data_IF_009522689566
#
_entry.id   IF_009522689566
#
_cell.length_a   1.000
_cell.length_b   1.000
_cell.length_c   1.000
_cell.angle_alpha   90.00
_cell.angle_beta   90.00
_cell.angle_gamma   90.00
#
_symmetry.space_group_name_H-M   'P 1'
#
loop_
_entity.id
_entity.type
_entity.pdbx_description
1 polymer ?
#
# COMPACT_ATOMS: atom_id res chain seq x y z
N UNK A 1 -3.45 31.83 7.44
CA UNK A 1 -2.64 31.84 6.76
C UNK A 1 -3.03 30.19 6.83
N UNK A 2 -3.23 29.62 5.36
CA UNK A 2 -3.52 28.04 5.02
C UNK A 2 -3.25 27.27 3.82
N UNK A 3 -2.50 26.71 4.75
CA UNK A 3 -1.77 25.48 3.77
C UNK A 3 -0.38 26.51 2.95
N UNK A 4 0.17 27.24 3.94
CA UNK A 4 1.28 27.84 3.33
C UNK A 4 1.77 28.89 4.43
N UNK A 5 3.34 28.71 3.85
CA UNK A 5 4.51 29.23 5.03
C UNK A 5 4.62 30.77 4.74
N UNK A 6 5.25 31.37 5.70
CA UNK A 6 5.36 33.02 5.98
C UNK A 6 6.94 32.64 6.85
N UNK A 7 8.09 33.09 5.65
CA UNK A 7 9.41 32.80 6.19
C UNK A 7 10.03 34.33 5.93
N UNK A 8 10.48 34.65 7.36
CA UNK A 8 11.80 35.94 7.05
C UNK A 8 12.67 35.77 7.88
N UNK A 9 13.54 36.52 7.70
CA UNK A 9 14.40 37.08 9.15
C UNK A 9 14.26 36.95 10.79
N UNK A 10 13.34 38.40 10.42
CA UNK A 10 12.61 38.39 11.36
C UNK A 10 11.00 38.18 10.82
N UNK A 11 9.86 38.21 11.83
CA UNK A 11 8.49 38.25 11.53
C UNK A 11 7.69 38.82 12.47
N UNK A 12 7.27 40.03 11.76
CA UNK A 12 6.14 40.93 12.44
C UNK A 12 5.21 40.50 12.11
N UNK A 13 4.32 40.79 13.40
CA UNK A 13 2.36 40.42 12.81
C UNK A 13 1.36 41.29 13.87
N UNK A 14 0.62 41.80 13.28
CA UNK A 14 -0.45 42.34 14.47
C UNK A 14 -1.60 41.87 13.96
N UNK A 15 -2.55 41.11 14.09
CA UNK A 15 -3.64 41.10 13.75
C UNK A 15 -5.09 41.28 14.95
N UNK A 16 -6.11 40.99 14.18
CA UNK A 16 -7.32 40.63 15.43
C UNK A 16 -7.49 39.45 16.04
N UNK A 17 -7.26 38.19 14.89
CA UNK A 17 -7.52 37.26 15.03
C UNK A 17 -6.10 36.20 13.84
N UNK A 18 -6.05 35.09 14.59
CA UNK A 18 -4.59 34.94 13.50
C UNK A 18 -5.03 33.51 13.32
N UNK A 19 -5.38 32.40 12.05
CA UNK A 19 -5.49 31.12 11.84
C UNK A 19 -4.60 30.40 11.15
N UNK A 20 -4.01 29.62 11.74
CA UNK A 20 -2.99 28.93 10.81
C UNK A 20 -3.21 27.37 10.83
N UNK A 21 -3.55 26.75 9.43
CA UNK A 21 -4.03 25.42 9.14
C UNK A 21 -3.27 25.11 8.44
N UNK A 22 -2.43 23.77 8.67
CA UNK A 22 -2.10 22.87 7.14
C UNK A 22 -3.11 22.10 6.77
N UNK A 23 -2.81 21.73 5.47
CA UNK A 23 -3.63 21.51 4.67
C UNK A 23 -3.37 19.82 4.02
N UNK A 24 -3.81 18.92 4.65
CA UNK A 24 -3.51 17.58 3.94
C UNK A 24 -3.50 17.27 2.51
N UNK A 25 -3.04 16.91 1.41
CA UNK A 25 -3.04 16.17 0.56
C UNK A 25 -3.53 14.62 0.33
N UNK A 26 -4.48 14.51 -0.22
CA UNK A 26 -5.40 13.64 -0.11
C UNK A 26 -5.13 12.56 -1.76
N UNK A 27 -4.92 11.49 -1.51
CA UNK A 27 -5.52 10.78 -2.45
C UNK A 27 -5.98 9.31 -2.21
N UNK A 28 -6.85 9.06 -3.26
CA UNK A 28 -7.07 7.96 -3.28
C UNK A 28 -7.31 6.84 -4.23
N UNK A 29 -6.84 5.62 -4.52
CA UNK A 29 -7.19 4.90 -5.38
C UNK A 29 -7.94 3.27 -5.65
N UNK A 30 -8.92 3.24 -6.05
CA UNK A 30 -9.57 2.29 -5.86
C UNK A 30 -9.81 1.33 -7.72
N UNK A 31 -8.73 0.39 -7.31
CA UNK A 31 -8.74 -0.68 -8.56
C UNK A 31 -9.33 -1.93 -9.00
N UNK A 32 -9.94 -2.20 -9.53
CA UNK A 32 -10.68 -3.57 -9.81
C UNK A 32 -9.58 -3.90 -11.40
N UNK A 33 -9.49 -5.26 -11.34
CA UNK A 33 -9.02 -5.68 -12.46
C UNK A 33 -9.50 -7.53 -11.93
N UNK A 34 -9.75 -7.59 -14.05
CA UNK A 34 -10.56 -8.56 -14.23
C UNK A 34 -9.97 -9.78 -15.17
N UNK A 35 -9.19 -10.52 -15.47
CA UNK A 35 -8.49 -11.10 -16.70
C UNK A 35 -9.01 -12.55 -17.03
N UNK A 36 -9.85 -12.80 -17.60
CA UNK A 36 -10.34 -14.02 -18.34
C UNK A 36 -9.37 -14.26 -19.50
N UNK A 37 -8.74 -15.44 -19.56
CA UNK A 37 -7.88 -16.10 -20.99
C UNK A 37 -8.58 -17.72 -21.11
N UNK A 38 -8.94 -17.90 -22.38
CA UNK A 38 -9.29 -19.34 -22.42
C UNK A 38 -8.61 -19.65 -23.96
N UNK A 39 -7.58 -20.68 -24.60
CA UNK A 39 -7.44 -21.53 -25.24
C UNK A 39 -7.93 -22.59 -25.87
N UNK A 40 -8.21 -22.83 -27.10
CA UNK A 40 -8.49 -24.38 -27.43
C UNK A 40 -7.73 -24.81 -28.93
N UNK A 41 -6.74 -25.57 -28.46
CA UNK A 41 -6.38 -26.33 -29.76
C UNK A 41 -6.58 -27.72 -29.72
N UNK A 42 -6.73 -27.68 -31.10
CA UNK A 42 -7.53 -29.10 -31.72
C UNK A 42 -6.31 -29.16 -32.87
N UNK A 43 -5.97 -30.46 -33.19
CA UNK A 43 -5.31 -31.34 -33.92
C UNK A 43 -4.97 -32.78 -33.74
N UNK A 44 -3.72 -33.60 -33.73
CA UNK A 44 -3.73 -34.93 -33.30
C UNK A 44 -3.69 -34.86 -31.76
N UNK A 45 -4.09 -33.93 -31.20
CA UNK A 45 -4.71 -34.00 -29.95
C UNK A 45 -5.63 -32.66 -29.11
N UNK A 46 -6.12 -32.38 -28.29
CA UNK A 46 -6.54 -31.52 -27.78
C UNK A 46 -6.17 -30.95 -26.66
N UNK A 47 -6.32 -30.16 -26.10
CA UNK A 47 -5.56 -28.70 -25.23
C UNK A 47 -6.62 -28.10 -25.20
N UNK A 48 -7.23 -27.65 -23.77
CA UNK A 48 -7.90 -26.56 -23.32
C UNK A 48 -7.52 -26.18 -22.01
N UNK A 49 -7.45 -24.99 -21.87
CA UNK A 49 -7.03 -24.24 -21.14
C UNK A 49 -7.76 -22.77 -20.75
N UNK A 50 -7.95 -22.23 -19.43
CA UNK A 50 -8.33 -21.26 -18.61
C UNK A 50 -7.92 -20.39 -18.37
N UNK A 51 -7.80 -19.77 -17.58
CA UNK A 51 -7.30 -18.50 -16.47
C UNK A 51 -8.90 -17.63 -15.86
N UNK A 52 -8.82 -17.23 -14.70
CA UNK A 52 -9.61 -16.22 -14.22
C UNK A 52 -8.79 -15.76 -13.14
N UNK A 53 -8.40 -14.68 -13.21
CA UNK A 53 -7.97 -13.66 -12.54
C UNK A 53 -8.64 -12.56 -12.25
N UNK A 54 -8.78 -12.10 -10.72
CA UNK A 54 -9.62 -11.18 -10.47
C UNK A 54 -8.46 -10.26 -8.53
N UNK A 55 -8.59 -9.16 -9.25
CA UNK A 55 -7.74 -8.80 -8.13
C UNK A 55 -8.41 -6.97 -7.93
N UNK A 56 -8.35 -7.03 -6.35
CA UNK A 56 -8.97 -5.16 -6.04
C UNK A 56 -8.03 -4.88 -5.51
N UNK A 57 -7.46 -3.40 -5.22
CA UNK A 57 -6.91 -2.67 -4.73
C UNK A 57 -7.38 -1.38 -4.21
N UNK A 58 -7.36 -1.13 -2.67
CA UNK A 58 -8.07 0.25 -2.42
C UNK A 58 -6.72 0.68 -1.86
N UNK A 59 -6.55 2.10 -2.21
CA UNK A 59 -5.28 2.80 -1.39
C UNK A 59 -6.36 4.43 -0.99
N UNK A 60 -6.05 4.75 0.52
CA UNK A 60 -6.32 5.95 1.46
C UNK A 60 -4.80 7.01 1.70
N UNK A 61 -4.57 7.96 1.02
CA UNK A 61 -3.91 8.58 1.84
C UNK A 61 -4.31 10.02 2.58
N UNK A 62 -3.59 10.21 3.31
CA UNK A 62 -3.99 12.03 3.73
C UNK A 62 -3.31 12.20 4.53
N UNK A 63 -2.11 13.53 3.94
CA UNK A 63 -0.44 13.56 4.91
C UNK A 63 -0.17 15.07 4.70
N UNK A 64 0.15 15.86 5.61
CA UNK A 64 0.47 17.00 5.93
C UNK A 64 1.82 17.02 5.17
N UNK A 65 1.99 17.27 3.56
CA UNK A 65 3.84 17.31 3.18
C UNK A 65 4.24 18.66 3.75
N UNK A 66 3.56 19.49 3.41
CA UNK A 66 4.23 21.11 4.02
C UNK A 66 3.49 21.48 5.39
N UNK A 67 4.33 21.78 6.49
CA UNK A 67 3.36 22.67 7.74
C UNK A 67 3.14 23.49 7.57
N UNK A 68 1.90 24.11 7.17
CA UNK A 68 2.34 25.69 7.87
C UNK A 68 2.41 26.32 8.76
N UNK A 69 2.73 27.76 8.65
CA UNK A 69 3.30 28.20 9.97
C UNK A 69 4.03 29.91 9.62
N UNK A 70 4.61 29.72 10.53
CA UNK A 70 5.25 31.03 10.87
C UNK A 70 6.51 30.59 10.77
N UNK A 71 7.71 30.87 10.55
CA UNK A 71 9.30 30.47 10.40
C UNK A 71 10.30 31.58 10.34
N UNK A 72 10.69 32.27 11.63
CA UNK A 72 11.84 33.40 11.40
C UNK A 72 12.74 32.60 11.60
N UNK A 73 13.79 33.60 11.03
CA UNK A 73 15.07 33.70 10.92
C UNK A 73 15.79 33.70 12.62
N UNK A 74 17.13 34.09 12.43
CA UNK A 74 18.36 34.56 13.49
C UNK A 74 17.31 35.91 14.68
N UNK A 75 16.67 36.59 13.77
CA UNK A 75 15.91 37.91 13.99
C UNK A 75 14.75 37.41 14.94
N UNK A 76 13.80 36.27 14.82
CA UNK A 76 12.88 35.95 15.97
C UNK A 76 11.73 36.46 14.73
N UNK A 77 10.48 36.42 16.16
CA UNK A 77 8.95 36.85 15.24
C UNK A 77 8.81 37.61 16.37
N UNK A 78 7.52 38.59 16.51
CA UNK A 78 7.26 39.78 17.37
C UNK A 78 5.48 39.55 16.49
N UNK A 79 4.69 38.72 17.34
CA UNK A 79 3.68 38.41 17.13
C UNK A 79 2.63 39.35 17.88
N UNK A 80 1.52 39.77 17.84
CA UNK A 80 0.43 40.30 18.47
C UNK A 80 -0.84 40.31 17.99
N UNK A 81 -1.65 39.05 18.60
CA UNK A 81 -3.10 39.27 18.12
C UNK A 81 -4.23 39.89 19.49
N UNK A 82 -4.86 40.39 18.81
CA UNK A 82 -6.00 41.03 19.73
C UNK A 82 -6.51 40.30 20.73
N UNK A 83 -7.39 39.37 19.47
CA UNK A 83 -8.58 38.62 19.83
C UNK A 83 -8.03 37.26 19.86
N UNK A 84 -7.81 36.36 19.01
CA UNK A 84 -8.35 34.48 19.31
C UNK A 84 -7.13 34.63 18.03
N UNK A 85 -6.12 33.63 18.61
CA UNK A 85 -5.15 32.21 17.96
C UNK A 85 -5.74 31.53 18.22
N UNK A 86 -5.91 30.11 16.58
CA UNK A 86 -6.26 29.41 16.62
C UNK A 86 -4.52 28.62 15.71
N UNK A 87 -4.09 27.50 16.14
CA UNK A 87 -3.22 26.61 14.87
C UNK A 87 -4.31 25.16 15.16
N UNK A 88 -4.06 24.92 13.85
CA UNK A 88 -4.29 23.46 13.36
C UNK A 88 -3.30 22.93 13.01
N UNK A 89 -2.59 21.73 13.21
CA UNK A 89 -0.88 21.33 12.87
C UNK A 89 -0.70 21.80 12.40
N UNK A 90 -0.45 23.52 12.92
CA UNK A 90 0.78 24.98 12.50
C UNK A 90 1.82 25.09 13.68
N UNK A 91 2.91 25.19 13.06
CA UNK A 91 3.61 26.06 13.62
C UNK A 91 4.18 27.72 13.79
N UNK A 92 4.77 28.25 14.82
CA UNK A 92 5.32 29.26 14.93
C UNK A 92 6.91 29.02 15.64
N UNK A 93 7.85 28.94 14.93
CA UNK A 93 9.07 29.07 15.23
C UNK A 93 9.91 30.00 14.45
N UNK A 94 11.23 29.55 14.99
CA UNK A 94 12.47 30.35 15.00
C UNK A 94 13.95 29.48 14.91
N UNK A 95 14.72 30.20 14.72
CA UNK A 95 16.36 29.77 15.11
C UNK A 95 16.46 29.36 16.43
N UNK A 96 17.16 28.31 16.68
CA UNK A 96 17.35 28.40 17.80
C UNK A 96 18.15 29.61 18.85
N UNK A 97 19.23 29.76 17.81
CA UNK A 97 19.73 31.47 18.20
C UNK A 97 18.44 32.04 18.42
N UNK A 98 17.66 32.29 17.78
CA UNK A 98 16.50 33.97 18.21
C UNK A 98 16.20 33.25 19.17
N UNK A 99 15.55 31.99 19.39
CA UNK A 99 15.21 32.03 20.87
C UNK A 99 15.84 32.17 22.31
N UNK A 100 17.60 31.75 22.11
CA UNK A 100 18.26 31.69 22.93
C UNK A 100 18.73 33.13 23.07
N UNK A 101 19.05 34.07 22.65
CA UNK A 101 18.71 36.19 22.59
C UNK A 101 17.42 36.23 22.90
N UNK A 102 16.28 35.45 23.44
CA UNK A 102 15.26 36.46 23.68
C UNK A 102 14.60 36.92 22.57
N UNK A 103 14.79 36.80 21.33
CA UNK A 103 14.08 37.53 19.87
C UNK A 103 12.63 37.43 20.07
N UNK A 104 11.80 36.35 20.64
CA UNK A 104 10.76 35.78 20.29
C UNK A 104 9.40 36.16 21.16
N UNK A 105 8.33 36.81 20.58
CA UNK A 105 7.42 37.29 21.64
C UNK A 105 6.01 36.78 20.66
N UNK A 106 5.10 36.26 21.84
CA UNK A 106 4.00 35.65 21.00
C UNK A 106 2.66 36.51 22.08
N UNK A 107 1.86 37.14 21.72
CA UNK A 107 1.29 37.54 22.35
C UNK A 107 -0.39 37.28 22.04
N UNK A 108 -1.50 37.15 22.49
CA UNK A 108 -2.94 36.88 21.86
C UNK A 108 -3.91 36.70 22.90
N UNK A 109 -5.06 37.58 22.34
CA UNK A 109 -6.35 36.99 24.01
C UNK A 109 -6.55 35.80 24.08
N UNK A 110 -6.55 35.14 23.20
CA UNK A 110 -6.85 33.72 23.53
C UNK A 110 -6.14 32.69 22.61
N UNK A 111 -6.21 31.27 22.63
CA UNK A 111 -5.29 30.23 21.89
C UNK A 111 -6.11 28.97 21.89
N UNK A 112 -6.38 28.74 20.78
CA UNK A 112 -6.57 27.17 20.79
C UNK A 112 -5.76 26.40 19.86
N UNK A 113 -5.62 25.35 19.95
CA UNK A 113 -5.01 24.41 18.82
C UNK A 113 -5.23 22.62 18.81
N UNK A 114 -4.68 22.60 18.01
CA UNK A 114 -4.98 20.98 17.22
C UNK A 114 -3.94 20.75 16.79
N UNK A 115 -3.97 19.04 16.52
CA UNK A 115 -2.68 18.57 15.71
C UNK A 115 -3.92 18.10 14.08
N UNK A 116 -3.23 17.31 13.37
CA UNK A 116 -3.73 16.64 12.40
C UNK A 116 -3.37 15.84 12.38
N UNK A 117 -4.28 14.37 12.12
CA UNK A 117 -3.56 13.11 11.91
C UNK A 117 -3.66 12.75 10.68
N UNK A 118 -2.24 12.04 10.17
CA UNK A 118 -2.19 11.84 8.67
C UNK A 118 -2.52 10.01 8.90
N UNK A 119 -3.01 9.69 7.92
CA UNK A 119 -2.74 8.59 7.30
C UNK A 119 -2.32 7.70 5.92
N UNK A 120 -2.47 6.63 5.88
CA UNK A 120 -1.42 6.01 4.15
C UNK A 120 -2.48 4.43 4.76
N UNK A 121 -3.15 3.90 3.68
CA UNK A 121 -3.65 2.80 3.99
C UNK A 121 -3.52 1.79 2.64
N UNK A 122 -3.53 1.03 2.55
CA UNK A 122 -3.58 0.27 1.35
C UNK A 122 -4.36 -1.46 1.82
N UNK A 123 -4.76 -2.50 0.66
CA UNK A 123 -5.60 -3.15 0.89
C UNK A 123 -5.61 -3.93 -0.63
N UNK A 124 -4.92 -5.24 -0.54
CA UNK A 124 -5.04 -5.73 -1.61
C UNK A 124 -5.67 -7.19 -1.36
N UNK A 125 -6.38 -7.38 -2.70
CA UNK A 125 -6.90 -8.88 -2.60
C UNK A 125 -6.51 -9.30 -4.14
N UNK A 126 -6.24 -10.50 -4.57
CA UNK A 126 -5.99 -11.25 -5.42
C UNK A 126 -6.85 -12.58 -5.51
N UNK A 127 -7.59 -12.79 -6.22
CA UNK A 127 -7.65 -14.53 -6.42
C UNK A 127 -7.50 -14.77 -8.04
N UNK A 128 -7.02 -15.95 -8.41
CA UNK A 128 -6.76 -16.73 -9.25
C UNK A 128 -6.93 -17.73 -9.08
N UNK A 129 -7.92 -18.29 -10.59
CA UNK A 129 -7.94 -19.78 -10.53
C UNK A 129 -7.21 -20.33 -12.18
N UNK A 130 -6.60 -21.24 -12.74
CA UNK A 130 -6.56 -21.43 -13.70
C UNK A 130 -6.78 -23.43 -13.45
N UNK A 131 -7.09 -23.70 -14.93
CA UNK A 131 -6.96 -25.01 -15.21
C UNK A 131 -6.73 -25.46 -16.91
N UNK A 132 -6.29 -26.58 -17.14
CA UNK A 132 -6.06 -26.80 -18.09
C UNK A 132 -6.06 -28.54 -18.45
N UNK A 133 -6.76 -28.83 -19.48
CA UNK A 133 -6.79 -30.41 -20.00
C UNK A 133 -6.00 -30.45 -21.22
N UNK A 134 -5.67 -31.58 -20.94
CA UNK A 134 -4.99 -32.42 -22.67
C UNK A 134 -4.77 -33.53 -22.77
N UNK A 135 -5.03 -33.90 -24.15
CA UNK A 135 -5.30 -35.05 -24.77
C UNK A 135 -4.69 -35.17 -25.88
N UNK A 136 -3.29 -36.37 -26.18
CA UNK A 136 -2.99 -36.63 -27.44
C UNK A 136 -3.26 -37.93 -27.86
N UNK A 137 -3.81 -38.05 -29.31
CA UNK A 137 -4.43 -38.68 -30.16
C UNK A 137 -3.28 -39.33 -30.98
N UNK A 138 -2.98 -40.67 -31.17
CA UNK A 138 -2.34 -41.10 -32.19
C UNK A 138 -3.59 -40.93 -33.41
N UNK A 139 -2.93 -40.14 -34.77
CA UNK A 139 -3.93 -40.51 -35.73
C UNK A 139 -4.39 -41.70 -36.45
N UNK A 140 -5.68 -42.11 -36.50
CA UNK A 140 -6.02 -43.36 -36.93
C UNK A 140 -5.13 -44.03 -38.22
N UNK A 141 -4.88 -43.30 -39.02
CA UNK A 141 -3.56 -43.80 -40.05
C UNK A 141 -2.39 -43.05 -40.09
N UNK A 142 -1.60 -42.76 -38.87
CA UNK A 142 -0.10 -42.77 -38.91
C UNK A 142 -0.13 -41.82 -40.14
N UNK A 143 1.23 -41.38 -40.44
CA UNK A 143 1.97 -40.56 -41.17
C UNK A 143 1.39 -40.72 -42.90
N UNK A 144 0.91 -40.53 -43.70
CA UNK A 144 0.16 -40.40 -45.51
C UNK A 144 -0.57 -41.74 -45.06
N UNK A 145 -1.55 -42.07 -44.45
CA UNK A 145 -2.87 -42.66 -44.28
C UNK A 145 -2.04 -44.78 -44.11
N UNK A 146 -0.65 -44.61 -43.54
CA UNK A 146 -0.12 -46.49 -43.25
C UNK A 146 -0.85 -46.58 -42.05
N UNK A 147 -1.20 -47.38 -41.83
CA UNK A 147 -1.55 -48.16 -40.46
C UNK A 147 -0.76 -47.83 -38.94
N UNK A 148 -1.24 -47.37 -37.96
CA UNK A 148 -0.47 -46.55 -37.09
C UNK A 148 0.49 -47.57 -36.43
N UNK A 149 2.11 -46.78 -36.39
CA UNK A 149 2.87 -47.87 -35.76
C UNK A 149 2.47 -48.03 -34.66
N UNK A 150 2.61 -49.07 -34.08
CA UNK A 150 2.64 -49.86 -32.46
C UNK A 150 3.85 -50.19 -31.72
N UNK A 151 4.64 -48.76 -32.46
CA UNK A 151 5.82 -48.51 -31.25
C UNK A 151 5.63 -48.19 -29.93
N UNK A 152 6.18 -48.76 -29.31
CA UNK A 152 6.25 -48.36 -27.49
C UNK A 152 6.80 -47.28 -27.19
N UNK A 153 6.33 -46.62 -26.54
CA UNK A 153 7.17 -45.01 -26.13
C UNK A 153 7.70 -45.71 -24.76
N UNK A 154 9.21 -44.19 -25.24
CA UNK A 154 10.63 -44.10 -24.33
C UNK A 154 10.12 -42.62 -23.55
N UNK A 155 10.91 -42.91 -22.63
CA UNK A 155 11.41 -41.57 -21.79
C UNK A 155 12.42 -41.38 -22.25
N UNK A 156 12.68 -39.88 -22.17
CA UNK A 156 13.80 -39.35 -22.38
C UNK A 156 15.44 -39.82 -22.37
N UNK A 157 15.49 -40.72 -21.48
CA UNK A 157 16.90 -42.29 -21.46
C UNK A 157 16.67 -42.85 -22.33
N UNK A 158 15.41 -42.94 -23.39
CA UNK A 158 15.32 -43.85 -24.09
C UNK A 158 14.50 -45.25 -23.17
N UNK A 159 14.23 -45.55 -22.27
CA UNK A 159 13.32 -46.63 -21.70
C UNK A 159 12.05 -46.63 -22.07
N UNK A 160 11.75 -47.83 -22.62
CA UNK A 160 10.96 -48.68 -22.61
C UNK A 160 9.10 -48.68 -21.55
N UNK A 161 8.43 -47.49 -21.83
CA UNK A 161 7.41 -47.33 -20.80
C UNK A 161 5.86 -48.31 -20.82
N UNK A 162 5.79 -48.32 -20.11
CA UNK A 162 4.65 -49.02 -19.60
C UNK A 162 3.24 -49.27 -18.95
N UNK A 163 2.13 -49.22 -18.89
CA UNK A 163 1.65 -49.17 -18.00
C UNK A 163 1.35 -50.12 -16.89
N UNK A 164 1.21 -49.73 -15.32
CA UNK A 164 0.77 -50.87 -14.71
C UNK A 164 -0.85 -50.60 -13.86
N UNK A 165 -0.96 -52.16 -13.80
CA UNK A 165 -2.47 -52.46 -13.43
C UNK A 165 -3.20 -51.35 -12.80
N UNK A 166 -3.01 -50.11 -12.09
CA UNK A 166 -3.51 -49.06 -11.79
C UNK A 166 -3.36 -47.96 -13.15
N UNK A 167 -3.08 -48.19 -14.03
CA UNK A 167 -3.12 -47.29 -14.86
C UNK A 167 -1.63 -46.20 -15.10
N UNK A 168 -0.77 -45.97 -13.80
CA UNK A 168 0.42 -45.85 -13.86
C UNK A 168 1.55 -45.61 -15.53
N UNK A 169 2.36 -44.89 -15.55
CA UNK A 169 3.40 -44.97 -16.66
C UNK A 169 4.11 -45.64 -15.54
N UNK A 170 4.82 -46.67 -16.25
CA UNK A 170 6.07 -47.00 -15.25
C UNK A 170 7.20 -47.20 -16.63
N UNK A 171 8.51 -47.05 -16.34
CA UNK A 171 9.52 -48.16 -17.02
C UNK A 171 9.79 -49.39 -16.96
N UNK A 172 9.21 -49.94 -15.92
CA UNK A 172 9.29 -51.63 -15.04
C UNK A 172 8.48 -52.20 -16.04
N UNK A 173 8.92 -53.54 -16.80
CA UNK A 173 8.17 -54.33 -17.27
C UNK A 173 7.46 -54.69 -16.06
N UNK A 174 8.03 -55.35 -15.08
CA UNK A 174 7.58 -56.58 -14.17
C UNK A 174 6.55 -55.27 -12.86
N UNK A 175 5.39 -55.71 -12.88
CA UNK A 175 4.67 -55.22 -11.98
C UNK A 175 5.01 -55.94 -10.13
N UNK A 176 5.06 -55.11 -9.05
CA UNK A 176 5.44 -55.76 -8.12
C UNK A 176 5.21 -57.29 -7.63
N UNK A 177 4.09 -58.21 -8.29
CA UNK A 177 3.89 -59.14 -8.02
C UNK A 177 5.09 -60.32 -9.14
N UNK A 178 6.02 -59.41 -9.70
CA UNK A 178 7.20 -60.01 -10.83
C UNK A 178 6.09 -60.89 -12.07
N UNK A 179 4.96 -60.07 -12.19
CA UNK A 179 3.73 -60.64 -13.47
C UNK A 179 4.54 -59.38 -14.60
N UNK A 180 4.74 -59.76 -15.64
CA UNK A 180 4.73 -58.71 -16.80
C UNK A 180 4.22 -57.52 -17.10
N UNK A 181 4.21 -56.53 -17.06
CA UNK A 181 3.32 -54.95 -17.40
C UNK A 181 2.76 -55.61 -19.26
N UNK A 182 1.75 -56.10 -19.25
CA UNK A 182 1.00 -56.69 -20.00
C UNK A 182 0.67 -55.17 -21.65
N UNK A 183 0.37 -54.26 -20.86
CA UNK A 183 -0.37 -52.84 -21.36
C UNK A 183 1.44 -52.26 -21.98
N UNK A 184 1.87 -52.45 -22.87
CA UNK A 184 2.97 -51.33 -23.62
C UNK A 184 2.30 -49.98 -23.73
N UNK A 185 2.64 -48.86 -23.34
CA UNK A 185 2.53 -47.70 -23.79
C UNK A 185 2.56 -47.12 -25.13
N UNK A 186 1.70 -47.32 -25.76
CA UNK A 186 1.54 -46.54 -27.51
C UNK A 186 2.57 -45.36 -27.54
N UNK A 187 3.81 -45.08 -28.20
CA UNK A 187 4.02 -43.52 -28.67
C UNK A 187 3.27 -42.76 -29.06
N UNK A 188 2.82 -41.69 -28.95
CA UNK A 188 1.34 -40.88 -28.55
C UNK A 188 0.57 -40.69 -27.92
N UNK A 189 0.22 -42.33 -27.23
CA UNK A 189 -0.88 -41.99 -26.49
C UNK A 189 -0.27 -41.96 -24.91
N UNK A 190 -0.22 -40.72 -24.80
CA UNK A 190 -0.09 -39.56 -23.55
C UNK A 190 -1.42 -39.58 -22.76
N UNK A 191 -1.55 -40.20 -21.84
CA UNK A 191 -3.10 -40.16 -21.46
C UNK A 191 -3.36 -38.31 -21.15
N UNK A 192 -4.94 -38.37 -20.94
CA UNK A 192 -5.16 -37.38 -20.50
C UNK A 192 -4.56 -36.50 -19.43
N UNK A 193 -4.12 -35.65 -19.50
CA UNK A 193 -3.86 -34.47 -18.36
C UNK A 193 -4.33 -33.77 -18.00
N UNK A 194 -4.48 -33.30 -16.93
CA UNK A 194 -5.49 -32.44 -15.79
C UNK A 194 -4.36 -31.61 -15.33
N UNK A 195 -4.52 -30.39 -15.18
CA UNK A 195 -3.68 -29.12 -14.45
C UNK A 195 -4.78 -28.53 -13.99
N UNK A 196 -4.84 -28.29 -12.58
CA UNK A 196 -5.60 -26.90 -12.37
C UNK A 196 -4.80 -25.94 -10.67
N UNK A 197 -4.86 -25.07 -11.14
CA UNK A 197 -4.04 -24.12 -9.88
C UNK A 197 -5.20 -23.01 -9.34
N UNK A 198 -5.26 -23.52 -7.95
CA UNK A 198 -6.01 -22.29 -7.41
C UNK A 198 -4.94 -20.92 -6.33
N UNK A 199 -4.63 -19.95 -6.36
CA UNK A 199 -4.22 -19.01 -5.81
C UNK A 199 -4.92 -17.86 -4.97
N UNK A 200 -4.70 -17.01 -3.88
CA UNK A 200 -5.43 -16.36 -3.21
C UNK A 200 -4.56 -15.31 -2.29
N UNK A 201 -4.25 -14.09 -2.61
CA UNK A 201 -3.71 -13.08 -2.08
C UNK A 201 -4.15 -12.13 -1.01
N UNK A 202 -4.05 -11.93 -0.18
CA UNK A 202 -4.39 -10.47 0.96
C UNK A 202 -3.13 -9.86 1.21
N UNK A 203 -3.03 -8.65 0.88
CA UNK A 203 -2.24 -7.77 1.67
C UNK A 203 -2.90 -6.68 2.09
N UNK A 204 -2.32 -5.85 3.30
CA UNK A 204 -2.60 -4.68 3.82
C UNK A 204 -1.71 -4.43 4.69
N UNK A 205 -1.47 -2.76 4.56
CA UNK A 205 -0.18 -2.17 5.30
C UNK A 205 -1.62 -0.74 5.98
N UNK A 206 -0.90 0.12 6.93
CA UNK A 206 -1.38 1.14 7.59
C UNK A 206 -0.58 1.56 8.39
N UNK A 207 -0.46 3.24 7.74
CA UNK A 207 0.33 3.44 8.82
C UNK A 207 -0.24 4.96 9.47
N UNK A 208 -0.21 5.76 10.23
CA UNK A 208 -0.47 6.78 10.88
C UNK A 208 0.65 8.13 11.10
N UNK A 209 0.64 8.77 11.65
CA UNK A 209 1.44 10.08 11.79
C UNK A 209 0.35 11.38 12.73
N UNK A 210 1.43 11.85 13.12
CA UNK A 210 0.70 13.23 14.02
C UNK A 210 0.78 14.30 13.54
N UNK A 211 0.77 15.83 12.60
CA UNK A 211 1.51 16.87 12.39
C UNK A 211 0.82 17.65 13.53
N UNK A 212 1.75 18.36 15.06
CA UNK A 212 1.36 18.45 15.85
C UNK A 212 1.44 20.18 15.29
N UNK A 213 0.78 21.01 16.19
CA UNK A 213 1.09 22.28 16.69
C UNK A 213 1.78 22.80 17.78
N UNK A 214 2.58 23.65 17.71
CA UNK A 214 3.78 24.13 18.43
C UNK A 214 3.94 25.63 18.45
N UNK A 215 4.42 26.44 18.95
CA UNK A 215 5.41 27.38 19.60
C UNK A 215 6.26 27.20 20.09
N UNK A 216 7.95 27.91 19.58
CA UNK A 216 9.18 27.63 20.61
C UNK A 216 9.05 28.60 20.93
N UNK A 217 8.66 29.42 21.52
CA UNK A 217 9.45 30.56 22.44
C UNK A 217 8.53 30.14 24.25
N UNK A 218 9.40 30.52 24.60
CA UNK A 218 9.14 30.87 26.45
C UNK A 218 8.46 32.05 26.61
N UNK A 219 8.37 32.61 25.81
CA UNK A 219 8.02 34.09 25.77
C UNK A 219 6.48 34.43 24.81
N UNK A 220 5.37 33.43 25.76
CA UNK A 220 3.69 33.55 25.17
C UNK A 220 2.96 34.11 26.21
N UNK A 221 2.42 34.89 25.72
CA UNK A 221 1.26 35.51 26.87
C UNK A 221 -0.12 35.78 25.97
N UNK A 222 -1.14 35.16 26.99
CA UNK A 222 -2.79 34.90 26.49
C UNK A 222 -3.30 36.05 27.55
N UNK A 223 -3.80 36.67 26.97
CA UNK A 223 -3.92 38.04 28.05
C UNK A 223 -5.12 37.75 28.12
N UNK A 224 -6.48 36.86 27.77
CA UNK A 224 -7.76 37.15 28.46
C UNK A 224 -7.92 35.54 29.03
N UNK A 225 -7.78 35.26 30.30
CA UNK A 225 -7.56 33.86 31.30
C UNK A 225 -9.14 33.57 31.03
N UNK A 226 -10.49 34.51 31.36
CA UNK A 226 -11.65 33.73 31.06
C UNK A 226 -11.93 33.37 29.98
N UNK A 227 -11.82 34.03 28.80
CA UNK A 227 -12.33 33.46 27.59
C UNK A 227 -11.09 31.80 26.96
N UNK A 228 -10.00 32.06 27.83
CA UNK A 228 -9.12 31.12 27.15
C UNK A 228 -9.71 29.77 28.33
N UNK A 229 -10.33 30.02 29.58
CA UNK A 229 -10.83 28.70 30.17
C UNK A 229 -11.94 28.27 29.59
N UNK A 230 -12.94 29.75 29.11
CA UNK A 230 -14.34 29.19 28.76
C UNK A 230 -14.50 28.44 27.39
N UNK A 231 -13.05 28.61 26.43
CA UNK A 231 -12.99 27.89 25.43
C UNK A 231 -12.22 26.37 25.21
N UNK A 232 -11.46 26.50 26.13
CA UNK A 232 -10.37 25.04 26.03
C UNK A 232 -10.49 24.68 27.61
N UNK A 233 -11.20 24.76 28.56
CA UNK A 233 -11.46 24.63 30.09
C UNK A 233 -10.14 24.19 30.24
N UNK A 234 -8.75 24.72 30.14
CA UNK A 234 -7.65 25.40 30.46
C UNK A 234 -7.33 26.42 30.81
N UNK A 235 -6.37 26.30 32.19
CA UNK A 235 -5.76 27.91 32.58
C UNK A 235 -4.81 28.03 31.56
N UNK A 236 -4.15 29.32 31.31
CA UNK A 236 -3.28 30.06 30.29
C UNK A 236 -1.91 29.06 30.65
N UNK A 237 -1.54 28.64 31.82
CA UNK A 237 0.07 28.22 32.07
C UNK A 237 -0.32 27.02 31.62
N UNK A 238 -1.80 25.66 31.57
CA UNK A 238 -1.89 24.27 31.23
C UNK A 238 -1.62 24.40 29.61
N UNK A 239 -2.37 25.94 28.57
CA UNK A 239 -1.87 25.85 27.41
C UNK A 239 -0.59 26.42 26.87
N UNK A 240 -0.12 26.70 27.88
CA UNK A 240 1.23 27.63 27.12
C UNK A 240 2.13 26.09 26.59
N UNK A 241 1.83 25.17 28.17
CA UNK A 241 2.92 24.08 28.74
C UNK A 241 2.37 23.18 27.41
N UNK A 242 1.10 23.19 26.75
CA UNK A 242 0.31 22.20 25.97
C UNK A 242 1.45 22.50 24.32
N UNK A 243 0.95 23.92 24.61
CA UNK A 243 1.50 24.62 22.80
C UNK A 243 3.17 24.67 22.83
N UNK A 244 3.83 24.60 23.94
CA UNK A 244 5.60 24.83 24.03
C UNK A 244 5.78 23.69 22.78
N UNK A 245 7.32 23.75 21.87
CA UNK A 245 7.42 22.94 21.11
C UNK A 245 8.97 22.95 20.92
N UNK A 246 10.19 22.51 21.36
CA UNK A 246 10.95 22.57 20.59
C UNK A 246 11.89 22.47 19.08
N UNK A 247 10.68 22.54 18.42
CA UNK A 247 11.76 22.56 16.63
C UNK A 247 11.67 23.98 16.81
N UNK A 248 12.68 23.90 15.95
CA UNK A 248 13.35 24.83 15.17
C UNK A 248 13.60 25.03 13.63
N UNK A 249 13.98 26.48 13.08
CA UNK A 249 14.16 26.61 11.80
C UNK A 249 15.10 26.03 11.48
#
# INVERSE_FOLDING_TARGET
IIGSQVKGKRVELNAENLNIESLQDKSRYHGKQMNMQGSVTVGYGFAAGGSFNKSKINADHASVNEQAGIYAGDEGYDINVNKHTDLKGALITSTQKAEADGKNHFSTGSLTHSDIENHSNYSGSSFGVSGSVSANFETPFGENGAAQSTKQATDKDGNLLYTDKNGNTTVNSKGVDGQENTKKLAEGKESLQFSYGMGYGKDSDSQSSTTKSGINTQNIIIKDEAEQLKRTGKTVQEEIAAIKTDITT
#
